data_IF_389578738735
#
_entry.id   IF_389578738735
#
_cell.length_a   1.000
_cell.length_b   1.000
_cell.length_c   1.000
_cell.angle_alpha   90.00
_cell.angle_beta   90.00
_cell.angle_gamma   90.00
#
_symmetry.space_group_name_H-M   'P 1'
#
loop_
_entity.id
_entity.type
_entity.pdbx_description
1 polymer ?
#
# COMPACT_ATOMS: atom_id res chain seq x y z
N UNK A 1 9.50 9.37 9.51
CA UNK A 1 9.93 8.84 8.17
C UNK A 1 9.31 7.52 7.69
N UNK A 2 8.77 6.32 7.13
CA UNK A 2 8.00 5.25 7.43
C UNK A 2 8.36 4.48 5.97
N UNK A 3 9.99 4.59 5.22
CA UNK A 3 9.64 3.44 3.80
C UNK A 3 11.05 3.98 3.40
N UNK A 4 11.65 2.84 2.88
CA UNK A 4 13.18 3.41 2.14
C UNK A 4 12.97 2.63 0.98
N UNK A 5 13.59 3.18 -0.43
CA UNK A 5 13.69 2.20 -1.62
C UNK A 5 14.98 2.01 -1.89
N UNK A 6 15.45 1.02 -2.94
CA UNK A 6 16.69 0.45 -3.37
C UNK A 6 17.18 1.71 -4.54
N UNK A 7 17.81 1.78 -5.05
CA UNK A 7 18.54 2.41 -6.18
C UNK A 7 18.30 2.58 -7.06
N UNK A 8 17.41 1.35 -7.61
CA UNK A 8 16.88 0.72 -8.91
C UNK A 8 14.98 0.95 -8.65
N UNK A 9 14.24 1.29 -7.68
CA UNK A 9 13.55 1.72 -7.30
C UNK A 9 12.85 0.22 -7.52
N UNK A 10 13.16 -1.24 -7.45
CA UNK A 10 12.33 -2.21 -7.49
C UNK A 10 11.69 -2.96 -6.55
N UNK A 11 12.61 -2.29 -4.81
CA UNK A 11 12.61 -2.92 -4.00
C UNK A 11 12.22 -2.51 -2.84
N UNK A 12 11.18 -1.90 -2.08
CA UNK A 12 10.61 -0.61 -1.19
C UNK A 12 10.66 -1.46 0.42
N UNK A 13 11.18 -0.83 0.99
CA UNK A 13 10.79 -1.33 2.86
C UNK A 13 9.88 -0.32 3.44
N UNK A 14 9.19 -0.98 4.18
CA UNK A 14 7.96 -0.36 4.83
C UNK A 14 8.11 -1.01 6.21
N UNK A 15 7.58 -0.19 7.46
CA UNK A 15 7.17 -0.22 8.24
C UNK A 15 6.15 -0.15 8.44
N UNK A 16 5.09 0.87 8.32
CA UNK A 16 3.65 0.52 7.94
C UNK A 16 3.05 -0.93 7.71
N UNK A 17 2.36 -1.45 7.80
CA UNK A 17 1.41 -2.13 7.03
C UNK A 17 0.48 -2.18 6.04
N UNK A 18 0.73 -2.06 5.08
CA UNK A 18 -0.09 -1.57 4.02
C UNK A 18 -1.01 -2.65 3.60
N UNK A 19 -0.89 -3.75 4.00
CA UNK A 19 -1.39 -5.30 3.82
C UNK A 19 -2.62 -5.20 4.65
N UNK A 20 -2.66 -4.75 5.45
CA UNK A 20 -3.46 -4.27 6.96
C UNK A 20 -4.43 -3.13 6.58
N UNK A 21 -4.42 -2.28 5.40
CA UNK A 21 -5.41 -1.56 5.54
C UNK A 21 -6.16 -1.24 3.67
N UNK A 22 -6.06 -2.75 3.16
CA UNK A 22 -6.96 -3.09 1.93
C UNK A 22 -8.02 -2.78 2.09
N UNK A 23 -8.77 -3.51 3.05
CA UNK A 23 -10.53 -3.57 3.51
C UNK A 23 -10.85 -2.96 4.10
N UNK A 24 -12.04 -1.95 3.76
CA UNK A 24 -12.84 -1.13 5.19
C UNK A 24 -12.70 -1.62 6.62
N UNK A 25 -13.08 -2.79 6.89
CA UNK A 25 -13.18 -3.24 8.72
C UNK A 25 -11.98 -3.10 8.85
N UNK A 26 -10.67 -3.12 8.06
CA UNK A 26 -9.11 -3.34 9.07
C UNK A 26 -8.78 -2.03 9.46
N UNK A 27 -9.66 -0.77 8.69
CA UNK A 27 -9.42 0.70 9.34
C UNK A 27 -9.99 0.38 11.00
N UNK A 28 -8.96 0.88 12.04
CA UNK A 28 -9.15 0.86 13.28
C UNK A 28 -10.55 1.67 13.78
N UNK A 29 -11.11 2.51 13.06
CA UNK A 29 -12.52 3.11 13.31
C UNK A 29 -13.73 2.63 12.35
N UNK A 30 -13.02 1.84 11.74
CA UNK A 30 -14.63 1.06 10.61
C UNK A 30 -16.07 1.02 11.13
N UNK A 31 -16.37 0.97 12.35
CA UNK A 31 -17.59 1.11 12.92
C UNK A 31 -17.94 1.81 13.07
N UNK A 32 -17.05 3.63 12.80
CA UNK A 32 -17.93 4.96 12.63
C UNK A 32 -17.56 5.26 11.55
N UNK A 33 -17.70 4.24 10.10
CA UNK A 33 -18.19 4.63 8.95
C UNK A 33 -16.96 4.78 8.12
N UNK A 34 -15.79 4.91 9.00
CA UNK A 34 -14.24 5.58 8.34
C UNK A 34 -13.97 4.25 7.58
N UNK A 35 -13.81 4.62 6.17
CA UNK A 35 -13.18 3.67 4.89
C UNK A 35 -11.24 3.56 5.36
N UNK A 36 -11.11 2.78 5.43
CA UNK A 36 -9.45 2.81 4.60
C UNK A 36 -9.45 2.26 3.45
N UNK A 37 -8.51 1.49 3.01
CA UNK A 37 -7.75 1.32 1.27
C UNK A 37 -6.81 1.92 1.12
N UNK A 38 -5.92 3.10 1.61
CA UNK A 38 -4.43 3.49 1.41
C UNK A 38 -3.64 2.80 1.46
N UNK A 39 -3.83 1.78 1.84
CA UNK A 39 -2.54 0.68 1.46
C UNK A 39 -2.85 -0.17 -0.13
N UNK A 40 -4.01 -0.02 -0.35
CA UNK A 40 -4.25 -0.92 -2.00
C UNK A 40 -3.72 -0.21 -2.86
N UNK A 41 -3.82 1.28 -2.82
CA UNK A 41 -2.79 2.19 -4.03
C UNK A 41 -1.72 1.67 -4.27
N UNK A 42 -1.02 1.17 -3.35
CA UNK A 42 0.66 0.83 -3.52
C UNK A 42 0.82 -0.61 -4.42
N UNK A 43 -0.25 -1.47 -3.96
CA UNK A 43 -0.12 -2.73 -4.65
C UNK A 43 -0.83 -2.49 -6.37
N UNK A 44 -1.70 -1.66 -6.77
CA UNK A 44 -2.22 -1.20 -7.75
C UNK A 44 -1.46 -0.76 -8.68
N UNK A 45 -0.43 0.46 -8.00
CA UNK A 45 1.37 0.91 -8.81
C UNK A 45 1.92 0.25 -9.17
N UNK A 46 2.22 -0.81 -8.22
CA UNK A 46 2.95 -1.94 -8.83
C UNK A 46 2.57 -2.92 -9.73
N UNK A 47 1.45 -3.70 -9.86
CA UNK A 47 0.72 -4.14 -11.14
C UNK A 47 0.85 -3.92 -12.36
N UNK A 48 0.32 -1.88 -12.16
CA UNK A 48 0.57 -0.76 -13.39
C UNK A 48 2.28 -1.02 -14.05
N UNK A 49 2.67 -1.55 -13.43
CA UNK A 49 4.25 -0.87 -13.89
C UNK A 49 4.75 -1.87 -14.34
N UNK A 50 4.36 -3.06 -13.21
CA UNK A 50 4.94 -4.06 -14.35
C UNK A 50 4.15 -4.93 -15.47
N UNK A 51 2.76 -4.17 -15.44
CA UNK A 51 1.86 -4.49 -16.73
C UNK A 51 2.19 -3.84 -17.93
N UNK A 52 3.18 -2.87 -17.58
CA UNK A 52 3.70 -2.06 -18.85
C UNK A 52 5.18 -2.02 -18.93
N UNK A 53 5.76 -3.16 -18.44
CA UNK A 53 6.63 -3.65 -19.15
C UNK A 53 8.18 -3.55 -19.17
N UNK A 54 7.94 -2.80 -17.38
CA UNK A 54 9.98 -2.81 -16.93
C UNK A 54 9.98 -4.44 -17.02
#
# INVERSE_FOLDING_TARGET
MVGVCDAHGNVLGLMPHPENHIYPWQHPRWTRGERGGLGLALFKSAVRVLAAGV
#
